data_IF_553079044359
#
_entry.id   IF_553079044359
#
_cell.length_a   1.000
_cell.length_b   1.000
_cell.length_c   1.000
_cell.angle_alpha   90.00
_cell.angle_beta   90.00
_cell.angle_gamma   90.00
#
_symmetry.space_group_name_H-M   'P 1'
#
loop_
_entity.id
_entity.type
_entity.pdbx_description
1 polymer ?
#
# COMPACT_ATOMS: atom_id res chain seq x y z
N UNK A 1 -12.37 22.62 4.55
CA UNK A 1 -12.39 21.26 4.02
C UNK A 1 -13.89 20.78 5.35
N UNK A 2 -13.79 20.80 6.14
CA UNK A 2 -15.10 20.36 7.33
C UNK A 2 -16.23 21.13 6.92
N UNK A 3 -16.37 22.61 7.26
CA UNK A 3 -17.24 23.49 6.69
C UNK A 3 -17.94 23.72 4.87
N UNK A 4 -17.12 23.04 4.38
CA UNK A 4 -17.37 22.46 2.84
C UNK A 4 -18.74 20.65 2.60
N UNK A 5 -18.45 20.40 3.98
CA UNK A 5 -19.32 18.83 4.24
C UNK A 5 -18.10 17.60 3.30
N UNK A 6 -16.70 18.07 3.34
CA UNK A 6 -16.15 17.17 2.75
C UNK A 6 -15.87 16.05 4.31
N UNK A 7 -16.50 14.74 2.77
CA UNK A 7 -16.33 13.35 4.07
C UNK A 7 -15.03 12.96 3.81
N UNK A 8 -13.68 12.85 3.06
CA UNK A 8 -12.38 12.39 2.62
C UNK A 8 -11.56 12.78 1.68
N UNK A 9 -10.41 12.78 2.27
CA UNK A 9 -9.52 13.34 1.17
C UNK A 9 -8.28 12.23 0.87
N UNK A 10 -7.88 12.98 -0.44
CA UNK A 10 -6.79 11.94 -0.89
C UNK A 10 -5.46 12.42 -0.53
N UNK A 11 -4.35 12.33 0.06
CA UNK A 11 -3.18 12.62 0.15
C UNK A 11 -1.89 12.55 -0.80
N UNK A 12 -1.42 12.67 -1.92
CA UNK A 12 -0.51 12.69 -2.47
C UNK A 12 0.63 13.18 -2.80
N UNK A 13 1.03 14.52 -1.59
CA UNK A 13 2.02 15.11 -1.78
C UNK A 13 3.43 14.12 -0.85
N UNK A 14 4.59 14.50 -1.21
CA UNK A 14 5.76 13.65 -0.67
C UNK A 14 5.92 13.28 0.65
N UNK A 15 6.77 12.18 0.73
CA UNK A 15 6.45 11.69 2.09
C UNK A 15 6.71 12.44 3.40
N UNK A 16 7.74 13.32 2.50
CA UNK A 16 8.38 14.37 4.16
C UNK A 16 6.82 15.13 4.76
N UNK A 17 6.26 15.48 4.33
CA UNK A 17 4.52 16.33 4.73
C UNK A 17 3.32 15.10 5.06
N UNK A 18 3.52 14.02 4.20
CA UNK A 18 2.27 13.61 4.21
C UNK A 18 1.54 13.14 5.79
N UNK A 19 2.77 12.34 6.80
CA UNK A 19 2.42 12.42 8.25
C UNK A 19 1.85 13.77 8.76
N UNK A 20 1.77 15.24 8.49
CA UNK A 20 1.75 15.82 9.33
C UNK A 20 0.06 15.67 8.73
N UNK A 21 -0.30 15.95 7.58
CA UNK A 21 -1.60 16.09 6.76
C UNK A 21 -2.20 15.15 7.18
N UNK A 22 -1.75 13.86 7.23
CA UNK A 22 -2.77 12.49 7.00
C UNK A 22 -3.55 12.92 8.90
N UNK A 23 -2.59 13.11 9.83
CA UNK A 23 -3.06 13.51 11.38
C UNK A 23 -4.04 14.58 11.20
N UNK A 24 -3.82 15.49 10.62
CA UNK A 24 -4.69 16.64 10.66
C UNK A 24 -6.28 15.92 10.15
N UNK A 25 -6.19 15.17 8.56
CA UNK A 25 -7.56 15.15 8.53
C UNK A 25 -7.99 14.09 9.86
N UNK A 26 -7.24 13.60 10.25
CA UNK A 26 -7.77 12.57 11.32
C UNK A 26 -8.88 13.28 12.11
N UNK A 27 -8.28 14.69 12.94
CA UNK A 27 -8.28 15.40 14.11
C UNK A 27 -9.13 15.75 13.54
N UNK A 28 -9.87 16.47 12.26
CA UNK A 28 -10.81 17.24 11.80
C UNK A 28 -12.09 16.02 11.64
N UNK A 29 -12.12 14.63 11.89
CA UNK A 29 -13.02 13.70 11.42
C UNK A 29 -13.26 13.50 10.09
N UNK A 30 -12.29 13.32 8.76
CA UNK A 30 -12.37 13.53 8.00
C UNK A 30 -11.68 12.29 7.39
N UNK A 31 -12.28 11.43 6.80
CA UNK A 31 -11.74 10.28 6.22
C UNK A 31 -10.61 10.54 5.50
N UNK A 32 -9.23 9.25 5.01
CA UNK A 32 -8.11 9.57 4.74
C UNK A 32 -7.70 8.34 3.66
N UNK A 33 -7.41 8.83 2.47
CA UNK A 33 -6.77 7.92 1.26
C UNK A 33 -5.33 8.50 1.25
N UNK A 34 -4.30 7.74 1.40
CA UNK A 34 -3.16 8.00 1.60
C UNK A 34 -2.21 7.21 0.28
N UNK A 35 -1.92 8.33 -0.27
CA UNK A 35 -0.70 7.55 -1.51
C UNK A 35 0.41 6.66 -0.77
N UNK A 36 1.38 6.13 -1.65
CA UNK A 36 2.30 5.49 -1.34
C UNK A 36 3.76 6.08 -1.55
N UNK A 37 5.02 6.12 -0.51
CA UNK A 37 5.14 4.68 0.38
C UNK A 37 3.91 5.68 1.92
N UNK A 38 2.86 4.95 2.06
CA UNK A 38 2.41 5.27 3.42
C UNK A 38 3.13 6.03 4.33
N UNK A 39 3.67 5.58 5.28
CA UNK A 39 4.45 6.09 5.55
C UNK A 39 6.05 5.74 5.56
N UNK A 40 6.79 6.84 6.95
CA UNK A 40 8.82 5.97 6.50
C UNK A 40 9.04 4.99 6.80
N UNK A 41 8.50 4.22 8.17
CA UNK A 41 8.53 2.82 8.27
C UNK A 41 7.16 2.45 8.97
N UNK A 42 7.82 1.31 9.65
CA UNK A 42 6.39 0.82 10.29
C UNK A 42 5.80 1.16 11.75
N UNK A 43 6.56 2.12 12.31
CA UNK A 43 6.02 2.22 13.44
C UNK A 43 5.38 3.62 13.21
N UNK A 44 5.66 4.48 12.24
CA UNK A 44 5.29 5.62 11.68
C UNK A 44 3.54 5.09 11.11
N UNK A 45 3.78 4.23 10.43
CA UNK A 45 2.14 3.40 10.33
C UNK A 45 1.37 3.37 10.98
N UNK A 46 1.90 2.67 11.93
CA UNK A 46 1.07 1.98 13.19
C UNK A 46 0.36 3.00 14.05
N UNK A 47 1.19 4.16 14.09
CA UNK A 47 0.90 5.63 14.85
C UNK A 47 -0.34 5.92 13.94
N UNK A 48 -0.16 6.00 12.62
CA UNK A 48 -1.23 6.66 12.12
C UNK A 48 -2.34 5.62 11.95
N UNK A 49 -2.36 4.65 12.09
CA UNK A 49 -3.64 3.50 12.11
C UNK A 49 -4.39 3.85 13.31
N UNK A 50 -3.29 3.81 14.29
CA UNK A 50 -3.92 4.04 15.82
C UNK A 50 -4.71 5.04 15.66
N UNK A 51 -4.25 6.54 15.42
CA UNK A 51 -4.63 7.56 15.52
C UNK A 51 -6.21 7.38 14.99
N UNK A 52 -5.78 7.05 13.28
CA UNK A 52 -7.59 6.69 13.26
C UNK A 52 -8.58 6.09 13.70
N UNK A 53 -8.73 4.73 14.20
CA UNK A 53 -8.50 3.97 15.41
C UNK A 53 -9.60 4.57 16.00
N UNK A 54 -8.46 5.40 17.29
CA UNK A 54 -8.51 6.33 17.98
C UNK A 54 -9.96 7.36 17.84
N UNK A 55 -10.05 7.85 16.63
CA UNK A 55 -10.96 9.05 16.04
C UNK A 55 -12.44 8.10 15.65
N UNK A 56 -12.07 6.83 14.92
CA UNK A 56 -13.26 6.77 14.65
C UNK A 56 -12.89 6.92 13.02
N UNK A 57 -12.50 7.25 12.33
CA UNK A 57 -12.18 7.59 10.66
C UNK A 57 -11.44 6.48 10.06
N UNK A 58 -12.16 6.33 8.66
CA UNK A 58 -11.55 5.82 7.81
C UNK A 58 -10.36 5.91 7.38
N UNK A 59 -9.22 5.63 7.19
CA UNK A 59 -7.96 5.50 7.07
C UNK A 59 -7.37 4.13 5.85
N UNK A 60 -7.05 4.48 4.58
CA UNK A 60 -6.66 3.75 3.86
C UNK A 60 -5.57 4.00 2.89
N UNK A 61 -4.26 3.26 2.76
CA UNK A 61 -3.64 3.46 1.27
C UNK A 61 -3.87 3.16 0.10
N UNK A 62 -3.52 3.77 -0.97
CA UNK A 62 -3.70 3.93 -2.15
C UNK A 62 -3.26 2.23 -2.84
N UNK A 63 -3.71 1.64 -2.63
CA UNK A 63 -3.22 -0.20 -3.14
C UNK A 63 -3.68 -0.33 -4.37
N UNK A 64 -3.74 0.67 -5.49
CA UNK A 64 -4.57 0.56 -6.68
C UNK A 64 -4.13 -0.73 -7.85
N UNK A 65 -3.03 -1.25 -7.33
CA UNK A 65 -2.58 -2.22 -8.29
C UNK A 65 -3.11 -4.01 -7.72
N UNK A 66 -4.36 -3.80 -6.58
CA UNK A 66 -5.26 -4.52 -6.24
C UNK A 66 -6.57 -4.76 -7.39
N UNK A 67 -6.78 -3.58 -8.19
CA UNK A 67 -7.54 -3.28 -9.58
C UNK A 67 -6.51 -3.96 -10.84
N UNK A 68 -5.47 -4.19 -10.97
CA UNK A 68 -4.36 -4.67 -12.17
C UNK A 68 -5.38 -6.25 -12.32
N UNK A 69 -5.31 -5.66 -13.90
CA UNK A 69 -6.28 -6.93 -14.45
C UNK A 69 -5.83 -8.18 -14.48
N UNK A 70 -4.08 -8.68 -14.34
CA UNK A 70 -3.97 -9.81 -14.28
C UNK A 70 -3.98 -9.92 -12.70
N UNK A 71 -4.34 -9.16 -11.73
CA UNK A 71 -4.15 -9.70 -10.44
C UNK A 71 -5.64 -10.17 -10.25
N UNK A 72 -6.84 -9.15 -11.05
CA UNK A 72 -8.11 -9.52 -10.79
C UNK A 72 -8.36 -10.86 -11.49
N UNK A 73 -7.73 -11.37 -12.61
CA UNK A 73 -7.99 -12.68 -13.38
C UNK A 73 -7.21 -13.80 -12.34
N UNK A 74 -5.96 -13.02 -11.90
CA UNK A 74 -5.93 -14.49 -10.90
C UNK A 74 -6.27 -14.56 -9.63
N UNK A 75 -6.80 -13.73 -8.70
CA UNK A 75 -7.80 -13.98 -7.90
C UNK A 75 -9.05 -14.64 -8.20
N UNK A 76 -9.70 -14.30 -9.46
CA UNK A 76 -10.46 -15.19 -9.74
C UNK A 76 -10.44 -16.49 -10.03
N UNK A 77 -9.22 -16.83 -10.53
CA UNK A 77 -9.10 -17.83 -10.73
C UNK A 77 -8.43 -18.98 -9.39
N UNK A 78 -8.28 -18.43 -8.19
CA UNK A 78 -8.14 -18.92 -7.17
C UNK A 78 -9.69 -18.97 -6.72
N UNK A 79 -10.32 -17.77 -6.28
CA UNK A 79 -11.90 -17.83 -5.78
C UNK A 79 -12.68 -19.15 -6.35
N UNK A 80 -12.49 -19.08 -7.73
CA UNK A 80 -13.05 -20.15 -8.39
C UNK A 80 -12.58 -21.73 -8.19
N UNK A 81 -11.21 -22.13 -7.15
CA UNK A 81 -10.71 -23.14 -7.04
C UNK A 81 -10.30 -23.46 -8.09
N UNK A 82 -10.15 -22.90 -9.44
CA UNK A 82 -9.48 -23.44 -10.71
C UNK A 82 -7.87 -24.50 -10.91
N UNK A 83 -7.48 -23.84 -10.07
CA UNK A 83 -5.99 -24.19 -9.49
C UNK A 83 -5.74 -25.47 -8.74
N UNK A 84 -6.90 -25.42 -7.71
CA UNK A 84 -6.43 -26.26 -6.41
C UNK A 84 -5.87 -25.64 -5.59
N UNK A 85 -4.58 -26.57 -4.76
CA UNK A 85 -3.76 -26.11 -3.78
C UNK A 85 -2.66 -25.18 -4.61
N UNK A 86 -2.40 -24.05 -4.33
CA UNK A 86 -1.42 -23.39 -4.87
C UNK A 86 -0.22 -23.40 -3.89
N UNK A 87 0.98 -24.23 -4.39
CA UNK A 87 2.05 -23.96 -3.70
C UNK A 87 3.36 -23.68 -3.71
N UNK A 88 3.21 -22.55 -4.96
CA UNK A 88 4.22 -21.30 -5.12
C UNK A 88 3.53 -20.84 -6.43
N UNK A 89 3.77 -19.75 -5.93
CA UNK A 89 3.41 -18.04 -6.57
C UNK A 89 4.49 -17.16 -6.77
N UNK A 90 4.54 -16.79 -8.09
CA UNK A 90 5.82 -15.63 -8.30
C UNK A 90 4.89 -14.64 -9.49
N UNK A 91 5.20 -13.64 -9.09
CA UNK A 91 5.27 -12.05 -9.39
C UNK A 91 6.41 -11.20 -9.97
N UNK A 92 6.68 -10.73 -10.78
CA UNK A 92 7.65 -9.92 -10.99
C UNK A 92 7.29 -8.69 -11.48
N UNK A 93 7.58 -7.26 -11.49
CA UNK A 93 7.75 -6.15 -12.24
C UNK A 93 9.15 -5.97 -12.91
N UNK A 94 8.81 -5.81 -14.17
CA UNK A 94 10.30 -5.58 -14.63
C UNK A 94 10.15 -4.17 -15.50
N UNK A 95 11.54 -3.64 -14.89
CA UNK A 95 11.87 -2.34 -15.73
C UNK A 95 13.16 -2.01 -16.39
N UNK A 96 13.31 -2.79 -17.65
CA UNK A 96 14.53 -2.12 -18.64
C UNK A 96 14.71 -0.55 -18.66
N UNK A 97 15.55 -0.19 -17.52
CA UNK A 97 16.20 0.88 -17.47
C UNK A 97 17.40 0.85 -17.00
N UNK A 98 18.30 0.80 -18.13
CA UNK A 98 19.82 0.72 -18.40
C UNK A 98 20.42 1.76 -17.49
N UNK A 99 20.14 2.96 -17.10
CA UNK A 99 20.30 3.93 -16.08
C UNK A 99 19.95 3.71 -14.84
N UNK A 100 21.27 3.72 -14.16
CA UNK A 100 20.75 3.53 -12.76
C UNK A 100 19.58 4.24 -11.97
N UNK A 101 19.19 3.77 -11.51
CA UNK A 101 17.73 4.10 -10.62
C UNK A 101 18.12 4.73 -9.47
N UNK A 102 18.54 6.04 -9.39
CA UNK A 102 18.78 6.63 -8.12
C UNK A 102 18.14 6.38 -6.79
N UNK A 103 19.38 6.35 -5.44
CA UNK A 103 18.62 5.88 -4.27
C UNK A 103 16.69 6.59 -3.87
N UNK A 104 16.67 8.02 -4.58
CA UNK A 104 15.63 9.08 -4.41
C UNK A 104 14.44 8.41 -3.75
N UNK A 105 13.80 7.15 -3.86
CA UNK A 105 12.69 6.30 -3.54
C UNK A 105 12.34 6.29 -2.07
N UNK A 106 13.36 6.55 -1.29
CA UNK A 106 13.75 6.11 0.07
C UNK A 106 13.77 4.67 0.48
N UNK A 107 14.16 3.89 -0.52
CA UNK A 107 14.46 2.22 -0.35
C UNK A 107 14.06 1.66 -1.74
N UNK A 108 14.81 1.98 -2.58
CA UNK A 108 14.71 1.57 -4.23
C UNK A 108 13.15 0.51 -4.81
N UNK A 109 14.09 0.04 -5.91
CA UNK A 109 12.83 -0.50 -6.60
C UNK A 109 11.74 -1.49 -5.51
N UNK A 110 12.62 -2.31 -4.40
CA UNK A 110 12.04 -2.86 -3.85
C UNK A 110 10.46 -2.39 -2.69
N UNK A 111 11.04 -0.65 -2.58
CA UNK A 111 9.99 -0.26 -1.40
C UNK A 111 8.52 0.70 -2.33
N UNK A 112 9.68 0.79 -3.92
CA UNK A 112 8.61 1.78 -4.65
C UNK A 112 7.56 0.70 -5.87
N UNK A 113 8.28 -0.49 -5.86
CA UNK A 113 7.38 -1.70 -6.94
C UNK A 113 7.07 -2.91 -6.05
N UNK A 114 7.87 -3.28 -5.44
CA UNK A 114 7.54 -4.33 -4.45
C UNK A 114 6.62 -4.68 -3.49
N UNK A 115 6.63 -3.24 -3.17
CA UNK A 115 5.72 -2.88 -1.77
C UNK A 115 3.93 -3.74 -2.46
N UNK A 116 4.11 -3.28 -3.68
CA UNK A 116 3.06 -3.98 -4.73
C UNK A 116 2.51 -5.47 -4.71
N UNK A 117 3.39 -5.95 -4.97
CA UNK A 117 4.08 -7.64 -5.43
C UNK A 117 3.57 -8.08 -4.00
N UNK A 118 4.42 -7.58 -2.83
CA UNK A 118 4.24 -7.75 -1.33
C UNK A 118 2.66 -7.80 -0.89
N UNK A 119 2.30 -6.84 -1.30
CA UNK A 119 0.19 -6.27 -1.07
C UNK A 119 -0.57 -7.45 -1.26
N UNK A 120 -0.57 -7.64 -2.54
CA UNK A 120 -0.85 -8.44 -3.82
C UNK A 120 -0.86 -9.80 -3.18
N UNK A 121 -0.05 -10.47 -2.52
CA UNK A 121 0.14 -11.92 -2.12
C UNK A 121 -0.12 -12.10 -0.63
N UNK A 122 0.24 -10.98 -0.12
CA UNK A 122 -0.89 -10.72 0.88
C UNK A 122 -2.44 -11.12 1.10
N UNK A 123 -2.84 -10.40 -0.17
CA UNK A 123 -4.36 -10.74 -0.21
C UNK A 123 -4.88 -11.82 -0.83
N UNK A 124 -3.57 -12.39 -1.66
CA UNK A 124 -4.53 -13.71 -1.79
C UNK A 124 -4.06 -14.87 -1.09
N UNK A 125 -3.06 -14.76 0.16
CA UNK A 125 -2.80 -16.12 0.69
C UNK A 125 -2.72 -15.86 2.02
N UNK A 126 -2.91 -14.50 2.45
CA UNK A 126 -2.91 -14.15 3.60
C UNK A 126 -1.52 -13.77 4.44
N UNK A 127 -1.35 -13.85 5.84
CA UNK A 127 0.12 -13.38 6.41
C UNK A 127 0.85 -14.45 6.23
N UNK A 128 2.58 -13.67 6.26
CA UNK A 128 3.81 -14.41 6.20
C UNK A 128 4.05 -14.76 7.28
N UNK A 129 4.77 -16.15 7.33
CA UNK A 129 5.38 -16.48 8.66
C UNK A 129 6.86 -16.38 8.36
N UNK A 130 7.25 -16.27 7.42
CA UNK A 130 9.18 -15.98 7.05
C UNK A 130 8.81 -15.41 5.52
N UNK A 131 10.26 -14.59 5.54
CA UNK A 131 10.30 -13.78 4.36
C UNK A 131 12.31 -14.06 4.31
N UNK A 132 12.62 -14.49 3.00
CA UNK A 132 13.58 -14.47 2.84
C UNK A 132 13.91 -13.57 1.55
N UNK A 133 15.46 -12.48 1.53
CA UNK A 133 15.66 -11.50 0.55
C UNK A 133 17.20 -11.78 0.27
N UNK A 134 17.66 -11.35 -1.29
CA UNK A 134 18.70 -11.30 -1.90
C UNK A 134 19.39 -10.17 -2.18
N UNK A 135 20.67 -9.72 -3.00
CA UNK A 135 20.81 -8.50 -3.57
C UNK A 135 21.69 -9.12 -5.13
#
# INVERSE_FOLDING_TARGET
LVAAGVDVVVISTPLASRRALILEAIELGIGVVSDKPFASDAAQARELVGAAERRGVLLSVYQNRRWDSDFLTVRKLLDSEALGAVSRFESSIERYSPRSVGKASGGGVLRDLGSHLVDQALVLFGPVERVYAEL
#
